data_IF_942373623232
#
_entry.id   IF_942373623232
#
_cell.length_a   1.000
_cell.length_b   1.000
_cell.length_c   1.000
_cell.angle_alpha   90.00
_cell.angle_beta   90.00
_cell.angle_gamma   90.00
#
_symmetry.space_group_name_H-M   'P 1'
#
loop_
_entity.id
_entity.type
_entity.pdbx_description
1 polymer ?
#
# COMPACT_ATOMS: atom_id res chain seq x y z
N UNK A 1 -5.94 -23.25 -68.89
CA UNK A 1 -5.66 -22.11 -68.31
C UNK A 1 -6.43 -21.53 -67.23
N UNK A 2 -7.51 -22.34 -67.10
CA UNK A 2 -8.22 -22.03 -65.47
C UNK A 2 -8.02 -22.41 -64.52
N UNK A 3 -7.42 -23.96 -64.14
CA UNK A 3 -6.75 -24.36 -62.86
C UNK A 3 -5.58 -23.75 -62.01
N UNK A 4 -4.50 -23.31 -62.83
CA UNK A 4 -3.84 -22.30 -62.92
C UNK A 4 -3.74 -20.90 -62.12
N UNK A 5 -4.78 -20.00 -62.90
CA UNK A 5 -5.79 -19.27 -62.33
C UNK A 5 -5.76 -19.13 -60.72
N UNK A 6 -6.79 -20.23 -60.69
CA UNK A 6 -7.24 -20.48 -59.04
C UNK A 6 -6.00 -21.12 -58.32
N UNK A 7 -5.52 -21.79 -58.31
CA UNK A 7 -3.80 -22.01 -57.37
C UNK A 7 -3.11 -20.70 -57.09
N UNK A 8 -2.97 -20.01 -58.01
CA UNK A 8 -2.32 -19.17 -57.69
C UNK A 8 -3.16 -17.96 -56.79
N UNK A 9 -4.35 -17.76 -57.34
CA UNK A 9 -5.49 -17.24 -56.47
C UNK A 9 -5.34 -17.49 -54.49
N UNK A 10 -5.83 -18.70 -54.96
CA UNK A 10 -5.78 -19.75 -53.16
C UNK A 10 -4.34 -19.11 -52.32
N UNK A 11 -3.26 -19.46 -53.23
CA UNK A 11 -1.89 -19.32 -53.04
C UNK A 11 -2.09 -17.91 -52.08
N UNK A 12 -1.91 -16.60 -53.11
CA UNK A 12 -2.11 -15.18 -52.55
C UNK A 12 -3.01 -14.92 -51.51
N UNK A 13 -4.29 -15.73 -51.26
CA UNK A 13 -5.14 -15.51 -50.38
C UNK A 13 -4.82 -16.06 -49.27
N UNK A 14 -4.03 -17.34 -49.36
CA UNK A 14 -3.84 -17.89 -47.85
C UNK A 14 -2.72 -16.91 -47.41
N UNK A 15 -1.91 -16.66 -48.19
CA UNK A 15 -0.66 -15.40 -47.92
C UNK A 15 -1.34 -14.27 -46.96
N UNK A 16 -2.07 -13.49 -48.03
CA UNK A 16 -2.66 -12.77 -47.50
C UNK A 16 -3.60 -12.66 -45.91
N UNK A 17 -4.31 -13.89 -45.98
CA UNK A 17 -4.60 -14.36 -44.58
C UNK A 17 -3.71 -14.80 -43.78
N UNK A 18 -3.17 -14.98 -43.85
CA UNK A 18 -1.62 -15.42 -42.87
C UNK A 18 -1.01 -14.06 -42.83
N UNK A 19 -0.62 -13.12 -43.64
CA UNK A 19 -0.08 -11.77 -43.05
C UNK A 19 -1.28 -11.16 -42.27
N UNK A 20 -2.30 -11.12 -42.60
CA UNK A 20 -3.62 -10.43 -41.95
C UNK A 20 -3.55 -10.81 -40.39
N UNK A 21 -3.54 -12.14 -40.27
CA UNK A 21 -3.93 -13.18 -39.55
C UNK A 21 -1.98 -12.59 -38.48
N UNK A 22 -1.35 -12.70 -38.76
CA UNK A 22 0.06 -12.17 -37.94
C UNK A 22 0.25 -10.62 -37.61
N UNK A 23 -0.72 -10.06 -39.05
CA UNK A 23 -0.61 -8.41 -37.85
C UNK A 23 -2.01 -8.23 -36.44
N UNK A 24 -2.97 -9.06 -36.84
CA UNK A 24 -3.88 -9.22 -35.56
C UNK A 24 -3.35 -9.64 -34.80
N UNK A 25 -2.01 -10.81 -34.40
CA UNK A 25 -1.66 -11.11 -33.25
C UNK A 25 -0.68 -10.20 -32.74
N UNK A 26 -0.13 -9.31 -33.98
CA UNK A 26 0.40 -8.43 -32.92
C UNK A 26 -0.14 -7.21 -32.52
N UNK A 27 -1.19 -6.57 -32.93
CA UNK A 27 -1.64 -6.06 -32.42
C UNK A 27 -2.63 -6.30 -30.84
N UNK A 28 -3.26 -7.70 -30.91
CA UNK A 28 -3.37 -7.97 -29.56
C UNK A 28 -2.23 -8.46 -28.66
N UNK A 29 -1.54 -8.99 -29.10
CA UNK A 29 0.33 -9.06 -28.07
C UNK A 29 0.13 -7.50 -27.63
N UNK A 30 0.25 -6.28 -28.49
CA UNK A 30 0.46 -5.27 -28.33
C UNK A 30 -0.66 -4.58 -27.06
N UNK A 31 -1.55 -4.61 -27.08
CA UNK A 31 -2.75 -4.41 -26.28
C UNK A 31 -2.70 -5.03 -25.01
N UNK A 32 -2.49 -6.67 -25.03
CA UNK A 32 -2.06 -7.62 -23.73
C UNK A 32 -0.90 -6.64 -23.21
N UNK A 33 0.35 -6.61 -23.98
CA UNK A 33 1.77 -5.69 -22.71
C UNK A 33 1.13 -4.23 -22.38
N UNK A 34 0.21 -3.52 -23.09
CA UNK A 34 -0.48 -2.32 -22.89
C UNK A 34 -1.03 -2.56 -21.46
N UNK A 35 -2.19 -3.02 -21.30
CA UNK A 35 -3.00 -3.80 -20.03
C UNK A 35 -1.96 -4.30 -19.09
N UNK A 36 -1.05 -4.94 -19.48
CA UNK A 36 0.01 -5.58 -18.52
C UNK A 36 0.50 -4.45 -17.59
N UNK A 37 1.21 -3.11 -18.09
CA UNK A 37 1.48 -1.88 -17.42
C UNK A 37 0.76 -1.50 -16.42
N UNK A 38 -0.47 -1.30 -17.13
CA UNK A 38 -1.63 -0.76 -15.80
C UNK A 38 -1.96 -1.32 -14.17
N UNK A 39 -1.45 -2.99 -14.31
CA UNK A 39 -1.62 -3.85 -13.07
C UNK A 39 -0.60 -3.99 -12.11
N UNK A 40 0.90 -3.41 -12.36
CA UNK A 40 1.70 -3.67 -12.15
C UNK A 40 1.74 -2.08 -10.54
N UNK A 41 0.98 -1.99 -9.45
CA UNK A 41 1.05 -1.60 -8.38
C UNK A 41 2.50 -1.68 -7.85
N UNK A 42 3.34 -0.80 -8.04
CA UNK A 42 4.67 -1.37 -7.04
C UNK A 42 4.09 -1.07 -5.65
N UNK A 43 4.38 -2.75 -5.16
CA UNK A 43 3.97 -2.35 -3.57
C UNK A 43 5.61 -3.06 -2.88
N UNK A 44 5.39 -2.10 -1.75
CA UNK A 44 6.70 -2.31 -0.76
C UNK A 44 6.44 -3.87 -0.12
N UNK A 45 7.71 -4.66 -0.10
CA UNK A 45 7.66 -5.84 0.05
C UNK A 45 8.27 -5.80 1.61
N UNK A 46 8.80 -6.80 2.07
CA UNK A 46 9.36 -7.17 3.09
C UNK A 46 10.30 -8.57 3.75
N UNK A 47 10.84 -9.12 3.81
CA UNK A 47 11.19 -10.04 4.11
C UNK A 47 12.47 -10.67 5.36
N UNK A 48 12.41 -9.48 6.16
CA UNK A 48 12.49 -9.52 7.45
C UNK A 48 12.25 -8.03 8.53
N UNK A 49 11.91 -8.27 9.86
CA UNK A 49 11.91 -7.22 10.64
C UNK A 49 13.19 -6.52 11.09
N UNK A 50 12.68 -5.36 12.10
CA UNK A 50 13.56 -5.10 12.99
C UNK A 50 12.80 -4.29 14.20
N UNK A 51 14.28 -4.16 14.96
CA UNK A 51 13.37 -4.78 16.94
C UNK A 51 12.55 -3.50 17.82
N UNK A 52 13.36 -2.21 16.88
CA UNK A 52 12.89 -0.68 17.19
C UNK A 52 12.29 -0.30 16.11
N UNK A 53 11.14 0.61 16.13
CA UNK A 53 10.65 1.32 15.66
C UNK A 53 10.41 2.85 16.03
N UNK A 54 10.40 3.66 15.53
CA UNK A 54 10.23 5.65 16.27
C UNK A 54 9.21 6.16 15.46
N UNK A 55 8.14 6.68 16.06
CA UNK A 55 7.13 7.24 15.70
C UNK A 55 7.19 8.83 15.74
N UNK A 56 7.29 9.50 14.70
CA UNK A 56 6.98 11.03 15.30
C UNK A 56 5.25 11.45 15.77
N UNK A 57 5.30 11.50 17.48
CA UNK A 57 4.04 12.09 17.56
C UNK A 57 4.16 13.48 17.96
N UNK A 58 2.30 14.24 17.50
CA UNK A 58 2.70 15.69 17.71
C UNK A 58 1.60 15.64 18.78
N UNK A 59 2.43 16.63 19.63
CA UNK A 59 1.36 17.32 20.92
C UNK A 59 0.95 18.29 20.64
N UNK A 60 -0.72 17.78 20.70
CA UNK A 60 -1.87 18.47 20.27
C UNK A 60 -2.52 19.21 21.77
N UNK A 61 -3.27 20.07 22.04
CA UNK A 61 -3.52 20.45 23.18
C UNK A 61 -4.58 19.50 24.10
N UNK A 62 -4.64 19.26 25.32
CA UNK A 62 -5.14 17.80 26.23
C UNK A 62 -4.46 16.86 25.87
N UNK A 63 -2.71 16.47 24.92
CA UNK A 63 -2.14 15.30 24.82
C UNK A 63 -1.65 15.28 26.17
N UNK A 64 -1.02 14.40 27.13
CA UNK A 64 0.06 13.90 28.01
C UNK A 64 0.92 12.94 27.68
N UNK A 65 1.97 12.44 28.42
CA UNK A 65 2.83 11.25 28.14
C UNK A 65 2.13 10.19 28.49
N UNK A 66 1.01 10.06 29.36
CA UNK A 66 0.14 8.59 29.93
C UNK A 66 -0.41 8.74 28.53
N UNK A 67 -1.59 8.99 28.04
CA UNK A 67 -1.69 8.81 27.07
C UNK A 67 -1.53 8.99 25.87
N UNK A 68 -0.03 9.10 25.71
CA UNK A 68 0.68 8.54 24.52
C UNK A 68 1.20 7.44 24.77
N UNK A 69 1.71 7.12 25.71
CA UNK A 69 2.07 5.86 26.04
C UNK A 69 1.00 4.78 25.63
N UNK A 70 -0.40 5.26 26.78
CA UNK A 70 -1.40 4.53 26.43
C UNK A 70 -1.83 3.97 25.11
N UNK A 71 -1.75 5.13 23.48
CA UNK A 71 -2.00 4.70 22.69
C UNK A 71 -0.97 4.42 21.40
N UNK A 72 0.58 3.74 22.47
CA UNK A 72 1.55 3.89 21.58
C UNK A 72 2.78 3.34 22.63
N UNK A 73 2.41 2.84 23.24
CA UNK A 73 3.15 2.05 24.19
C UNK A 73 4.89 1.31 24.11
N UNK A 74 4.95 0.78 23.19
CA UNK A 74 6.23 -0.40 22.66
C UNK A 74 6.38 -0.13 21.08
N UNK A 75 6.79 0.15 20.34
CA UNK A 75 6.42 -0.50 18.82
C UNK A 75 7.64 -1.13 18.65
N UNK A 76 7.67 -1.96 17.87
CA UNK A 76 8.46 -2.72 16.93
C UNK A 76 8.14 -3.07 15.67
N UNK A 77 8.96 -3.16 14.42
CA UNK A 77 8.57 -3.02 13.41
C UNK A 77 8.82 -4.20 12.32
N UNK A 78 7.00 -5.33 12.61
CA UNK A 78 7.42 -6.04 11.68
C UNK A 78 7.11 -6.21 10.25
N UNK A 79 7.73 -7.24 9.61
CA UNK A 79 7.00 -7.66 8.70
C UNK A 79 5.65 -8.78 8.63
N UNK A 80 4.48 -7.84 8.23
CA UNK A 80 3.34 -8.64 8.29
C UNK A 80 2.85 -8.54 6.91
N UNK A 81 2.42 -10.16 6.77
CA UNK A 81 2.37 -10.81 5.51
C UNK A 81 3.48 -10.42 4.24
N UNK A 82 4.65 -10.20 4.32
CA UNK A 82 5.56 -10.23 3.74
C UNK A 82 5.58 -9.03 2.90
N UNK A 83 4.57 -8.04 3.02
CA UNK A 83 3.91 -6.52 2.46
C UNK A 83 4.45 -5.86 3.43
N UNK A 84 4.10 -5.34 4.38
CA UNK A 84 4.23 -4.34 5.06
C UNK A 84 5.27 -4.15 6.32
N UNK A 85 6.01 -3.49 6.71
CA UNK A 85 6.71 -3.15 8.11
C UNK A 85 6.04 -2.13 8.68
N UNK A 86 5.61 -2.85 9.76
CA UNK A 86 4.23 -2.19 10.62
C UNK A 86 4.18 -2.64 12.05
N UNK A 87 3.45 -2.36 13.12
CA UNK A 87 3.29 -2.57 13.77
C UNK A 87 1.53 -2.76 13.88
N UNK A 88 0.73 -3.77 15.39
CA UNK A 88 -0.57 -3.99 15.28
C UNK A 88 -0.56 -3.11 16.87
N UNK A 89 -1.19 -1.94 16.99
CA UNK A 89 -1.57 -1.55 18.58
C UNK A 89 -2.90 -2.23 18.87
N UNK A 90 -3.28 -2.48 19.98
CA UNK A 90 -5.04 -2.45 20.49
C UNK A 90 -5.11 -1.56 20.60
N UNK A 91 -6.48 -0.78 20.18
CA UNK A 91 -6.73 0.27 20.89
C UNK A 91 -8.62 -0.16 21.61
N UNK A 92 -8.92 0.61 22.38
CA UNK A 92 -9.92 0.30 23.19
C UNK A 92 -10.90 1.34 23.11
N UNK A 93 -11.97 1.23 21.92
CA UNK A 93 -13.22 1.97 21.31
C UNK A 93 -13.47 2.65 22.80
N UNK A 94 -13.42 4.26 22.32
CA UNK A 94 -14.30 5.16 23.57
C UNK A 94 -15.60 5.41 22.89
N UNK A 95 -16.63 5.92 23.56
CA UNK A 95 -17.95 6.83 23.06
C UNK A 95 -17.38 7.64 22.48
N UNK A 96 -18.24 7.88 20.61
CA UNK A 96 -18.16 8.86 20.19
C UNK A 96 -16.76 9.09 19.16
N UNK A 97 -16.00 7.98 19.38
CA UNK A 97 -14.77 7.61 18.52
C UNK A 97 -15.10 7.43 16.88
N UNK A 98 -14.38 7.87 16.47
CA UNK A 98 -14.28 7.63 14.50
C UNK A 98 -13.20 7.08 14.38
N UNK A 99 -12.77 6.12 13.23
CA UNK A 99 -12.06 6.06 12.58
C UNK A 99 -10.91 7.14 12.51
N UNK A 100 -11.44 8.37 11.80
CA UNK A 100 -10.76 9.88 11.20
C UNK A 100 -10.12 10.55 12.92
N UNK A 101 -11.14 10.33 14.27
CA UNK A 101 -10.70 10.88 15.53
C UNK A 101 -9.70 9.83 15.84
N UNK A 102 -9.71 8.96 15.67
CA UNK A 102 -8.80 7.99 16.15
C UNK A 102 -7.57 7.97 15.45
N UNK A 103 -7.15 8.41 14.17
CA UNK A 103 -6.62 8.26 13.03
C UNK A 103 -5.59 9.97 13.29
N UNK A 104 -6.37 10.60 12.84
CA UNK A 104 -5.84 12.09 13.15
C UNK A 104 -5.25 12.83 14.40
N UNK A 105 -6.10 12.47 15.58
CA UNK A 105 -5.96 13.15 16.90
C UNK A 105 -5.33 12.31 18.04
N UNK A 106 -5.91 11.13 18.16
CA UNK A 106 -5.16 10.39 18.73
C UNK A 106 -3.64 9.53 18.64
N UNK A 107 -3.71 9.22 16.96
CA UNK A 107 -2.78 8.45 16.36
C UNK A 107 -1.34 9.84 15.80
N UNK A 108 -2.50 11.10 16.07
CA UNK A 108 -1.45 12.09 15.22
C UNK A 108 -0.86 11.77 13.45
N UNK A 109 -1.92 11.55 12.95
CA UNK A 109 -1.63 10.63 11.52
C UNK A 109 -0.47 10.13 11.30
N UNK A 110 -0.25 9.29 12.09
CA UNK A 110 0.56 8.04 11.79
C UNK A 110 0.06 6.80 11.45
N UNK A 111 -1.30 6.78 11.35
CA UNK A 111 -2.13 5.86 10.99
C UNK A 111 -3.03 6.91 9.60
N UNK A 112 -3.37 5.98 9.03
CA UNK A 112 -5.16 6.58 8.30
C UNK A 112 -6.29 5.86 8.52
N UNK A 113 -7.57 6.18 8.30
CA UNK A 113 -8.81 5.40 7.77
C UNK A 113 -8.86 4.78 7.80
N UNK A 114 -8.68 4.68 6.25
CA UNK A 114 -8.16 3.50 5.10
C UNK A 114 -7.62 2.33 5.87
N UNK A 115 -6.39 2.58 6.51
CA UNK A 115 -5.62 1.44 7.28
C UNK A 115 -6.47 0.95 8.33
N UNK A 116 -7.07 2.37 9.01
CA UNK A 116 -8.27 1.63 9.97
C UNK A 116 -9.48 0.53 9.79
N UNK A 117 -10.01 1.14 8.21
CA UNK A 117 -11.10 0.35 7.93
C UNK A 117 -10.05 -0.93 7.27
N UNK A 118 -9.01 -0.86 6.87
CA UNK A 118 -8.47 -2.66 5.80
C UNK A 118 -7.79 -3.23 7.26
N UNK A 119 -8.26 -2.99 8.17
CA UNK A 119 -7.53 -3.76 9.48
C UNK A 119 -8.51 -4.24 10.23
N UNK A 120 -9.66 -3.73 10.69
CA UNK A 120 -10.95 -4.04 11.06
C UNK A 120 -12.19 -4.27 10.26
N UNK A 121 -12.94 -4.77 10.85
CA UNK A 121 -14.49 -5.39 10.26
C UNK A 121 -15.52 -4.63 10.67
N UNK A 122 -15.23 -3.33 11.23
CA UNK A 122 -16.57 -2.77 11.79
C UNK A 122 -16.79 -1.35 10.80
N UNK A 123 -17.80 -1.12 10.52
CA UNK A 123 -18.32 0.46 9.61
C UNK A 123 -17.85 1.27 10.65
N UNK A 124 -17.43 2.20 9.48
CA UNK A 124 -17.51 3.07 10.03
C UNK A 124 -17.96 4.42 10.45
N UNK A 125 -19.42 4.21 9.95
CA UNK A 125 -20.11 4.66 10.55
C UNK A 125 -20.84 4.25 12.03
N UNK A 126 -20.15 3.35 12.42
CA UNK A 126 -20.92 2.32 14.05
C UNK A 126 -19.91 1.43 14.23
N UNK A 127 -18.79 2.00 14.89
CA UNK A 127 -17.63 1.25 15.61
C UNK A 127 -17.90 1.16 17.01
N UNK A 128 -18.40 -0.13 17.46
CA UNK A 128 -18.98 -0.45 18.46
C UNK A 128 -18.28 -0.01 19.77
N UNK A 129 -19.00 0.42 20.90
CA UNK A 129 -18.49 1.20 22.35
C UNK A 129 -17.23 -0.43 22.69
N UNK A 130 -16.28 0.06 23.15
CA UNK A 130 -15.49 -1.08 23.88
C UNK A 130 -15.17 -2.03 22.74
N UNK A 131 -15.26 -1.92 21.26
CA UNK A 131 -14.30 -2.45 20.88
C UNK A 131 -12.86 -2.88 20.74
N UNK A 132 -12.08 -3.85 19.90
CA UNK A 132 -10.98 -3.44 20.34
C UNK A 132 -10.31 -3.57 18.56
N UNK A 133 -9.76 -2.30 18.39
CA UNK A 133 -9.30 -2.25 16.98
C UNK A 133 -8.13 -1.99 16.90
N UNK A 134 -7.63 -3.11 15.88
CA UNK A 134 -6.40 -2.76 15.25
C UNK A 134 -5.84 -1.69 14.60
N UNK A 135 -5.05 -1.04 15.35
CA UNK A 135 -4.78 0.28 14.74
C UNK A 135 -3.23 0.15 14.16
N UNK A 136 -3.01 -0.15 12.78
CA UNK A 136 -1.81 -0.35 11.95
C UNK A 136 -0.37 1.28 11.78
N UNK A 137 0.48 1.34 12.71
CA UNK A 137 1.70 1.88 12.44
C UNK A 137 2.53 1.30 11.25
N UNK A 138 2.88 1.94 10.39
CA UNK A 138 3.66 2.04 9.41
C UNK A 138 5.21 1.98 10.05
N UNK A 139 6.12 1.29 9.65
CA UNK A 139 7.65 1.85 10.24
C UNK A 139 8.58 1.22 8.71
N UNK A 140 10.19 1.56 8.77
CA UNK A 140 10.88 1.50 8.17
C UNK A 140 12.18 0.90 8.81
N UNK A 141 12.70 -0.14 8.48
CA UNK A 141 14.23 -0.64 8.48
C UNK A 141 15.39 -0.30 7.79
N UNK A 142 14.96 1.06 7.10
CA UNK A 142 16.33 1.28 6.27
C UNK A 142 16.50 0.36 4.79
N UNK A 143 17.32 0.79 4.11
CA UNK A 143 17.99 0.45 3.20
C UNK A 143 19.23 0.36 2.63
N UNK A 144 19.93 -0.54 2.56
CA UNK A 144 21.28 -0.96 2.15
C UNK A 144 21.73 -0.15 0.93
N UNK A 145 21.11 -0.18 0.02
CA UNK A 145 21.11 0.32 -1.14
C UNK A 145 21.35 2.24 -0.90
N UNK A 146 20.81 2.82 -0.38
CA UNK A 146 20.79 4.13 -0.01
C UNK A 146 21.95 4.31 0.94
N UNK A 147 22.24 3.96 2.11
CA UNK A 147 23.14 4.09 3.22
C UNK A 147 23.00 2.93 3.75
N UNK A 148 24.15 2.72 4.34
CA UNK A 148 24.68 1.32 5.56
C UNK A 148 24.40 2.26 6.87
N UNK A 149 24.75 3.38 6.88
CA UNK A 149 24.80 4.29 8.26
C UNK A 149 23.86 4.17 8.94
N UNK A 150 22.53 3.74 8.46
CA UNK A 150 21.61 4.17 9.13
C UNK A 150 20.27 2.91 9.40
N UNK A 151 20.37 2.80 10.86
CA UNK A 151 19.21 1.35 10.93
C UNK A 151 18.28 1.65 11.88
N UNK A 152 17.73 3.00 12.42
CA UNK A 152 16.55 3.25 13.07
C UNK A 152 16.16 4.83 12.02
N UNK A 153 14.54 4.56 11.61
CA UNK A 153 13.97 5.33 11.82
C UNK A 153 13.02 6.03 12.30
N UNK A 154 12.53 7.15 11.73
CA UNK A 154 11.19 7.39 12.64
C UNK A 154 10.50 7.88 11.43
N UNK A 155 9.20 7.14 12.09
CA UNK A 155 7.86 7.65 10.78
C UNK A 155 7.22 8.96 11.05
N UNK A 156 7.45 9.85 10.35
CA UNK A 156 6.96 11.19 10.40
C UNK A 156 5.55 11.66 9.68
N UNK A 157 4.55 11.89 10.01
CA UNK A 157 3.42 12.75 9.44
C UNK A 157 4.10 13.81 8.91
N UNK A 158 4.15 14.39 7.87
CA UNK A 158 4.01 15.88 7.42
C UNK A 158 2.93 16.66 7.79
N UNK A 159 3.53 17.74 7.89
CA UNK A 159 2.68 18.49 7.97
C UNK A 159 2.02 20.45 7.26
N UNK A 160 1.28 20.90 7.31
CA UNK A 160 0.94 22.45 6.46
C UNK A 160 2.48 22.85 7.43
N UNK A 161 3.20 23.43 6.47
CA UNK A 161 4.49 24.67 6.69
C UNK A 161 5.80 23.28 6.64
N UNK A 162 5.75 21.72 7.18
CA UNK A 162 7.25 21.09 6.67
C UNK A 162 7.40 21.45 5.29
N UNK A 163 8.76 21.15 5.13
CA UNK A 163 9.52 21.49 4.03
C UNK A 163 10.84 20.36 4.17
N UNK A 164 11.33 19.81 3.18
CA UNK A 164 12.60 18.89 2.76
C UNK A 164 13.48 19.62 3.86
N UNK A 165 13.55 20.56 3.82
CA UNK A 165 14.62 22.07 4.51
C UNK A 165 14.53 22.36 6.02
#
# INVERSE_FOLDING_TARGET
MTALRILILASLLKFYLLLMAAAVRRRLVFLSVLLSFFINGAKATCSSSCNLALASYYVWDQSNLTIIAFCFPFSHCDCINGEYLAHLFTYTVKPNDTYDIIAKKYYSNLTTTEWLQSWNSYPALNIPNNAQLNVTVNFYCGNTNVSNAYGLFVTYPLRPGDTLY
#
